data_IF_051089539101
#
_entry.id   IF_051089539101
#
_cell.length_a   1.000
_cell.length_b   1.000
_cell.length_c   1.000
_cell.angle_alpha   90.00
_cell.angle_beta   90.00
_cell.angle_gamma   90.00
#
_symmetry.space_group_name_H-M   'P 1'
#
loop_
_entity.id
_entity.type
_entity.pdbx_description
1 polymer ?
#
# COMPACT_ATOMS: atom_id res chain seq x y z
N UNK A 1 10.10 20.47 16.72
CA UNK A 1 9.62 19.21 17.21
C UNK A 1 10.29 17.95 16.45
N UNK A 2 10.58 16.76 17.06
CA UNK A 2 10.88 15.70 15.96
C UNK A 2 9.48 15.39 15.80
N UNK A 3 9.46 15.58 14.23
CA UNK A 3 8.12 14.70 13.49
C UNK A 3 8.59 13.45 13.39
N UNK A 4 8.14 12.53 14.55
CA UNK A 4 8.53 11.04 14.58
C UNK A 4 7.57 10.30 13.29
N UNK A 5 7.94 10.24 12.25
CA UNK A 5 7.04 9.22 11.45
C UNK A 5 7.04 7.95 11.68
N UNK A 6 5.97 7.63 12.68
CA UNK A 6 5.73 6.34 12.68
C UNK A 6 5.20 5.36 11.79
N UNK A 7 5.32 4.62 11.99
CA UNK A 7 4.70 3.39 10.60
C UNK A 7 3.61 2.77 11.74
N UNK A 8 2.65 2.67 10.75
CA UNK A 8 1.32 1.59 11.72
C UNK A 8 2.03 -0.11 11.88
N UNK A 9 1.91 -0.50 12.86
CA UNK A 9 2.11 -1.45 13.30
C UNK A 9 1.69 -2.59 12.94
N UNK A 10 2.02 -4.02 11.76
CA UNK A 10 1.63 -4.60 11.36
C UNK A 10 0.41 -5.34 11.55
N UNK A 11 0.10 -5.52 12.96
CA UNK A 11 -1.08 -5.69 13.60
C UNK A 11 -2.66 -4.52 13.10
N UNK A 12 -2.25 -3.77 13.65
CA UNK A 12 -3.05 -2.66 13.74
C UNK A 12 -3.65 -2.82 12.06
N UNK A 13 -2.66 -2.79 11.15
CA UNK A 13 -3.35 -2.66 9.42
C UNK A 13 -4.21 -4.05 9.59
N UNK A 14 -3.75 -5.02 10.10
CA UNK A 14 -4.96 -6.20 9.97
C UNK A 14 -5.78 -6.39 10.35
N UNK A 15 -5.75 -6.15 11.54
CA UNK A 15 -6.95 -5.39 12.56
C UNK A 15 -7.77 -4.46 11.96
N UNK A 16 -7.54 -3.33 11.10
CA UNK A 16 -8.13 -2.39 10.36
C UNK A 16 -8.90 -2.75 9.30
N UNK A 17 -8.23 -3.64 8.97
CA UNK A 17 -8.61 -4.78 7.48
C UNK A 17 -9.95 -5.55 7.90
N UNK A 18 -9.57 -6.22 8.89
CA UNK A 18 -10.48 -6.77 9.41
C UNK A 18 -12.25 -6.20 9.63
N UNK A 19 -11.70 -5.01 10.57
CA UNK A 19 -12.83 -4.09 11.27
C UNK A 19 -13.66 -4.27 9.59
N UNK A 20 -13.33 -3.66 9.03
CA UNK A 20 -13.63 -3.18 7.58
C UNK A 20 -13.99 -4.35 6.64
N UNK A 21 -14.06 -5.33 7.20
CA UNK A 21 -14.95 -7.23 7.20
C UNK A 21 -13.70 -7.84 5.72
N UNK A 22 -12.64 -7.13 5.29
CA UNK A 22 -11.56 -7.71 4.48
C UNK A 22 -10.27 -8.25 5.27
N UNK A 23 -9.41 -8.79 4.07
CA UNK A 23 -8.35 -8.98 4.79
C UNK A 23 -7.31 -9.20 3.55
N UNK A 24 -6.08 -9.11 3.96
CA UNK A 24 -4.64 -9.76 3.03
C UNK A 24 -5.20 -10.51 1.73
N UNK A 25 -5.50 -11.47 2.19
CA UNK A 25 -5.86 -12.59 1.03
C UNK A 25 -7.17 -12.31 0.36
N UNK A 26 -8.10 -11.86 1.12
CA UNK A 26 -9.17 -11.00 0.05
C UNK A 26 -8.46 -9.80 -1.06
N UNK A 27 -7.95 -9.10 -0.24
CA UNK A 27 -7.28 -8.04 -1.03
C UNK A 27 -6.64 -8.18 -2.38
N UNK A 28 -5.44 -8.87 -1.91
CA UNK A 28 -4.59 -9.85 -2.91
C UNK A 28 -5.81 -10.64 -4.17
N UNK A 29 -6.60 -11.69 -3.80
CA UNK A 29 -6.87 -12.12 -5.07
C UNK A 29 -8.25 -10.71 -5.64
N UNK A 30 -8.68 -10.00 -4.98
CA UNK A 30 -9.47 -8.86 -5.73
C UNK A 30 -8.61 -7.85 -6.84
N UNK A 31 -7.45 -8.14 -6.28
CA UNK A 31 -6.56 -7.53 -7.46
C UNK A 31 -5.68 -8.40 -8.04
N UNK A 32 -6.07 -9.62 -8.23
CA UNK A 32 -5.18 -10.50 -9.29
C UNK A 32 -4.08 -10.99 -8.61
N UNK A 33 -3.72 -11.13 -7.54
CA UNK A 33 -2.46 -11.49 -6.60
C UNK A 33 -2.76 -12.65 -5.97
N UNK A 34 -1.47 -13.69 -5.75
CA UNK A 34 -1.21 -14.93 -5.02
C UNK A 34 -1.92 -14.43 -3.60
N UNK A 35 -2.38 -15.16 -2.63
CA UNK A 35 -3.23 -14.74 -1.72
C UNK A 35 -2.43 -14.09 -0.62
N UNK A 36 -0.73 -15.08 -1.04
CA UNK A 36 0.93 -14.22 0.31
C UNK A 36 1.18 -13.06 -0.51
N UNK A 37 1.35 -12.59 -1.25
CA UNK A 37 1.53 -11.38 -2.44
C UNK A 37 1.41 -10.22 -1.61
N UNK A 38 0.57 -10.18 -0.89
CA UNK A 38 0.19 -8.79 -0.29
C UNK A 38 0.57 -8.54 1.08
N UNK A 39 0.92 -9.78 1.48
CA UNK A 39 1.85 -9.57 2.63
C UNK A 39 3.22 -9.04 2.81
N UNK A 40 4.04 -9.24 1.75
CA UNK A 40 5.08 -8.65 1.66
C UNK A 40 4.88 -6.66 1.64
N UNK A 41 3.69 -6.51 1.78
CA UNK A 41 3.96 -5.27 1.53
C UNK A 41 4.07 -4.37 2.88
N UNK A 42 3.80 -5.40 4.14
CA UNK A 42 3.59 -5.45 5.21
C UNK A 42 5.47 -5.04 5.78
N UNK A 43 6.57 -5.67 5.29
CA UNK A 43 8.14 -6.11 5.05
C UNK A 43 8.58 -5.28 4.66
N UNK A 44 7.88 -5.47 3.40
CA UNK A 44 9.11 -4.42 2.28
C UNK A 44 8.48 -2.88 1.84
N UNK A 45 9.34 -2.08 1.63
CA UNK A 45 8.79 -1.04 0.45
C UNK A 45 8.01 -1.43 -0.88
N UNK A 46 6.59 -1.67 -0.96
CA UNK A 46 5.76 -1.80 -2.21
C UNK A 46 4.72 -0.81 -2.12
N UNK A 47 5.05 -0.07 -3.60
CA UNK A 47 4.20 1.36 -3.65
C UNK A 47 2.89 0.49 -3.97
N UNK A 48 2.86 -0.27 -4.79
CA UNK A 48 1.22 -0.85 -5.33
C UNK A 48 0.63 -1.64 -4.01
N UNK A 49 1.53 -2.80 -3.63
CA UNK A 49 0.44 -3.13 -2.36
C UNK A 49 0.33 -2.37 -1.19
N UNK A 50 1.22 -1.18 -0.95
CA UNK A 50 0.61 -0.55 -0.35
C UNK A 50 -0.41 0.51 -0.59
N UNK A 51 -0.92 0.67 -1.66
CA UNK A 51 -2.28 1.56 -2.49
C UNK A 51 -2.91 0.69 -2.25
N UNK A 52 -2.66 -0.74 -2.37
CA UNK A 52 -3.96 -1.72 -2.64
C UNK A 52 -4.14 -1.82 -1.04
N UNK A 53 -3.61 -2.14 0.32
CA UNK A 53 -3.88 -1.67 1.26
C UNK A 53 -5.03 -0.24 1.96
N UNK A 54 -3.91 0.46 1.52
CA UNK A 54 -4.93 2.01 1.80
C UNK A 54 -5.78 2.25 1.44
N UNK A 55 -5.93 2.07 0.21
CA UNK A 55 -7.28 1.84 -0.78
C UNK A 55 -8.40 1.06 0.24
N UNK A 56 -8.00 -0.08 0.68
CA UNK A 56 -9.12 -1.06 1.50
C UNK A 56 -9.18 -0.79 2.87
N UNK A 57 -8.47 0.47 3.26
CA UNK A 57 -8.82 0.99 4.42
C UNK A 57 -9.42 2.61 4.59
N UNK A 58 -9.41 2.83 2.84
CA UNK A 58 -10.52 4.20 2.52
C UNK A 58 -9.33 5.06 3.01
N UNK A 59 -7.58 5.00 3.18
CA UNK A 59 -6.66 6.37 3.26
C UNK A 59 -5.94 5.93 2.62
N UNK A 60 -4.89 7.18 2.71
CA UNK A 60 -3.58 6.51 2.24
C UNK A 60 -2.11 6.38 2.14
N UNK A 61 -1.35 5.74 1.71
CA UNK A 61 -0.35 4.76 2.21
C UNK A 61 0.68 5.81 2.54
N UNK A 62 0.58 6.97 2.79
CA UNK A 62 1.57 8.04 4.00
C UNK A 62 1.14 8.11 5.02
N UNK A 63 -0.20 7.70 5.18
CA UNK A 63 -0.89 7.46 6.34
C UNK A 63 -0.45 6.08 7.49
N UNK A 64 -0.37 5.32 6.57
CA UNK A 64 -0.21 3.75 6.93
C UNK A 64 1.48 3.94 7.39
N UNK A 65 1.99 4.22 6.29
CA UNK A 65 3.76 4.27 6.41
C UNK A 65 4.30 5.93 6.27
N UNK A 66 4.08 6.84 6.85
CA UNK A 66 4.80 8.18 7.03
C UNK A 66 6.07 8.12 6.60
N UNK A 67 7.00 7.20 7.35
CA UNK A 67 8.43 6.90 7.08
C UNK A 67 8.55 6.87 6.09
N UNK A 68 8.05 5.71 4.62
CA UNK A 68 8.42 5.73 3.72
C UNK A 68 8.03 7.38 2.53
N UNK A 69 7.23 7.86 3.02
CA UNK A 69 6.58 9.07 1.94
C UNK A 69 7.16 10.46 2.81
N UNK A 70 8.01 10.79 3.42
CA UNK A 70 8.09 11.54 3.92
C UNK A 70 9.75 11.91 4.35
N UNK A 71 10.57 12.10 3.67
CA UNK A 71 11.68 12.98 3.82
C UNK A 71 12.27 12.96 4.85
N UNK A 72 12.98 12.50 6.02
CA UNK A 72 13.31 12.36 7.42
C UNK A 72 13.99 13.85 8.12
N UNK A 73 14.77 14.55 6.70
CA UNK A 73 15.83 15.63 6.95
C UNK A 73 14.63 17.07 6.27
N UNK A 74 14.46 16.53 5.28
CA UNK A 74 13.75 18.03 4.42
C UNK A 74 11.92 17.99 4.66
N UNK A 75 12.02 16.69 5.47
CA UNK A 75 10.19 16.78 5.19
C UNK A 75 9.10 16.96 4.62
N UNK A 76 9.66 16.93 3.03
CA UNK A 76 9.04 17.11 1.76
C UNK A 76 8.86 15.52 1.84
N UNK A 77 7.38 15.18 0.97
CA UNK A 77 6.70 14.63 0.75
C UNK A 77 6.79 13.90 -0.55
N UNK A 78 7.21 12.66 -0.72
CA UNK A 78 7.76 11.74 -1.60
C UNK A 78 6.72 10.82 -2.27
N UNK A 79 5.87 11.63 -3.33
CA UNK A 79 5.40 10.47 -4.20
C UNK A 79 5.90 9.29 -4.91
N UNK A 80 6.23 8.17 -4.27
CA UNK A 80 6.40 6.78 -4.40
C UNK A 80 5.07 6.00 -4.96
N UNK A 81 4.11 6.23 -5.83
CA UNK A 81 3.20 6.07 -6.65
C UNK A 81 3.43 6.20 -7.85
N UNK A 82 4.74 7.04 -8.62
CA UNK A 82 5.78 7.17 -9.61
C UNK A 82 5.97 5.86 -10.04
N UNK A 83 6.46 5.50 -8.77
CA UNK A 83 7.58 4.29 -9.25
C UNK A 83 6.87 3.18 -9.46
N UNK A 84 5.08 3.22 -9.33
CA UNK A 84 4.76 2.01 -9.48
C UNK A 84 4.86 1.70 -11.55
N UNK A 85 5.25 0.27 -11.76
CA UNK A 85 5.41 0.18 -13.37
C UNK A 85 3.50 0.01 -13.56
N UNK A 86 3.55 1.04 -14.70
CA UNK A 86 2.08 0.45 -15.01
C UNK A 86 1.77 -0.75 -15.79
N UNK A 87 0.81 -1.32 -15.48
CA UNK A 87 0.50 -2.49 -16.78
C UNK A 87 0.49 -1.83 -18.19
N UNK A 88 1.65 -2.27 -18.99
CA UNK A 88 0.97 -2.38 -20.77
C UNK A 88 -0.40 -3.02 -20.61
N UNK A 89 -1.42 -2.15 -20.66
CA UNK A 89 -3.03 -2.59 -21.53
C UNK A 89 -2.79 -3.34 -22.76
N UNK A 90 -2.84 -5.01 -22.71
CA UNK A 90 -3.12 -4.79 -24.21
C UNK A 90 -4.21 -4.73 -24.86
N UNK A 91 -3.91 -3.24 -25.72
CA UNK A 91 -4.73 -3.01 -26.61
C UNK A 91 -5.25 -4.45 -27.10
N UNK A 92 -7.06 -5.13 -26.53
CA UNK A 92 -7.69 -5.77 -27.37
C UNK A 92 -8.34 -4.70 -29.03
N UNK A 93 -7.29 -5.55 -29.94
CA UNK A 93 -7.79 -4.96 -31.56
C UNK A 93 -9.55 -5.39 -31.08
N UNK A 94 -10.33 -4.73 -31.96
CA UNK A 94 -11.44 -5.23 -32.66
C UNK A 94 -11.43 -5.74 -34.14
N UNK A 95 -12.11 -7.15 -33.96
CA UNK A 95 -12.02 -8.16 -35.18
C UNK A 95 -12.36 -7.44 -36.37
#
# INVERSE_FOLDING_TARGET
>A
MDMKFIDWHSADIIAALRKKGTSLAAESRRNGLSSSTLANALTRPWPKGELIIASALETHPWVIWPSRYHDPITHEFIDRTRMIRQKKTRKEQPV
#
